data_IF_170831056883
#
_entry.id   IF_170831056883
#
_cell.length_a   1.000
_cell.length_b   1.000
_cell.length_c   1.000
_cell.angle_alpha   90.00
_cell.angle_beta   90.00
_cell.angle_gamma   90.00
#
_symmetry.space_group_name_H-M   'P 1'
#
loop_
_entity.id
_entity.type
_entity.pdbx_description
1 polymer ?
#
# COMPACT_ATOMS: atom_id res chain seq x y z
N UNK A 1 14.65 26.61 3.95
CA UNK A 1 13.74 26.22 3.07
C UNK A 1 13.35 24.82 3.04
N UNK A 2 12.39 24.62 4.06
CA UNK A 2 11.28 23.06 4.13
C UNK A 2 10.56 22.90 3.16
N UNK A 3 11.18 21.77 2.49
CA UNK A 3 10.63 21.32 1.50
C UNK A 3 8.91 20.84 1.55
N UNK A 4 8.43 21.97 1.45
CA UNK A 4 6.69 21.46 2.01
C UNK A 4 6.23 21.09 0.47
N UNK A 5 5.91 19.61 0.84
CA UNK A 5 4.44 19.51 -0.08
C UNK A 5 4.06 20.05 -0.60
N UNK A 6 4.08 20.75 -1.87
CA UNK A 6 2.98 21.51 -2.71
C UNK A 6 1.44 20.94 -2.66
N UNK A 7 0.53 21.78 -2.76
CA UNK A 7 -0.75 21.78 -2.56
C UNK A 7 -1.25 20.84 -3.51
N UNK A 8 -1.20 20.32 -4.44
CA UNK A 8 -1.15 19.97 -5.85
C UNK A 8 -0.42 17.92 -5.77
N UNK A 9 0.68 18.21 -4.90
CA UNK A 9 1.49 17.03 -4.76
C UNK A 9 1.06 16.45 -3.41
N UNK A 10 0.46 16.74 -2.70
CA UNK A 10 -0.08 16.39 -1.55
C UNK A 10 -1.50 16.06 -1.93
N UNK A 11 -2.37 16.32 -2.55
CA UNK A 11 -3.47 16.25 -3.04
C UNK A 11 -3.40 14.68 -4.36
N UNK A 12 -1.88 14.78 -5.03
CA UNK A 12 -2.59 13.41 -5.73
C UNK A 12 -1.68 12.10 -5.07
N UNK A 13 -0.97 12.82 -3.92
CA UNK A 13 -0.39 11.81 -3.25
C UNK A 13 -2.12 11.00 -2.21
N UNK A 14 -2.78 12.32 -1.42
CA UNK A 14 -4.11 11.62 -1.12
C UNK A 14 -4.62 10.50 -1.96
N UNK A 15 -4.85 10.75 -3.31
CA UNK A 15 -5.87 10.57 -4.31
C UNK A 15 -5.43 9.17 -4.72
N UNK A 16 -3.54 9.00 -4.64
CA UNK A 16 -3.32 7.52 -4.83
C UNK A 16 -3.80 6.31 -3.88
N UNK A 17 -3.43 7.17 -2.70
CA UNK A 17 -4.14 6.59 -1.18
C UNK A 17 -5.09 6.14 -1.25
N UNK A 18 -6.01 7.09 -1.59
CA UNK A 18 -7.58 6.62 -1.47
C UNK A 18 -7.97 5.51 -2.99
N UNK A 19 -6.73 5.21 -3.97
CA UNK A 19 -7.40 4.12 -4.94
C UNK A 19 -6.84 3.10 -4.83
N UNK A 20 -8.16 2.63 -3.94
CA UNK A 20 -8.28 0.98 -3.44
C UNK A 20 -7.98 0.23 -4.68
N UNK A 21 -8.25 0.07 -5.64
CA UNK A 21 -7.73 -0.69 -6.53
C UNK A 21 -6.78 -1.03 -7.33
N UNK A 22 -5.78 -0.22 -7.68
CA UNK A 22 -4.13 0.19 -7.06
C UNK A 22 -3.94 -0.13 -5.93
N UNK A 23 -3.84 -0.01 -4.67
CA UNK A 23 -3.60 -0.59 -3.44
C UNK A 23 -4.04 -2.10 -3.58
N UNK A 24 -4.86 -2.81 -3.87
CA UNK A 24 -4.91 -3.66 -4.14
C UNK A 24 -4.07 -4.92 -4.59
N UNK A 25 -3.62 -4.46 -5.71
CA UNK A 25 -2.38 -4.27 -6.86
C UNK A 25 -1.11 -4.76 -6.10
N UNK A 26 -1.00 -3.63 -5.48
CA UNK A 26 0.61 -3.41 -4.65
C UNK A 26 0.43 -4.37 -3.72
N UNK A 27 -0.64 -4.17 -2.62
CA UNK A 27 -0.77 -5.48 -1.89
C UNK A 27 -0.35 -6.60 -1.94
N UNK A 28 -0.99 -6.94 -3.07
CA UNK A 28 -1.07 -8.83 -3.70
C UNK A 28 0.53 -9.05 -4.22
N UNK A 29 1.68 -7.70 -4.59
CA UNK A 29 3.00 -7.55 -5.24
C UNK A 29 4.08 -7.71 -3.98
N UNK A 30 3.33 -6.91 -2.71
CA UNK A 30 4.53 -6.56 -1.43
C UNK A 30 3.83 -8.11 -1.22
N UNK A 31 3.01 -9.12 -0.86
CA UNK A 31 2.64 -10.14 -0.13
C UNK A 31 3.48 -10.98 -1.26
N UNK A 32 3.31 -10.95 -2.42
CA UNK A 32 4.64 -12.41 -3.22
C UNK A 32 6.22 -11.99 -2.92
N UNK A 33 6.54 -11.00 -1.79
CA UNK A 33 8.13 -10.46 -1.72
C UNK A 33 8.74 -9.26 -2.59
N UNK A 34 7.63 -8.84 -3.57
CA UNK A 34 8.05 -7.87 -4.33
C UNK A 34 8.29 -6.54 -3.75
N UNK A 35 9.21 -6.34 -3.89
CA UNK A 35 9.09 -4.77 -3.59
C UNK A 35 8.43 -3.89 -3.96
N UNK A 36 7.84 -2.54 -3.58
CA UNK A 36 7.14 -1.40 -4.51
C UNK A 36 7.53 0.17 -4.16
N UNK A 37 7.78 0.35 -5.78
CA UNK A 37 8.25 1.72 -5.61
C UNK A 37 7.00 2.79 -6.00
N UNK A 38 6.64 3.57 -5.46
CA UNK A 38 5.85 4.78 -6.01
C UNK A 38 7.14 5.93 -6.48
N UNK A 39 6.41 6.49 -7.39
CA UNK A 39 6.82 7.42 -8.03
C UNK A 39 6.05 8.81 -8.17
N UNK A 40 5.97 9.74 -7.27
CA UNK A 40 5.31 10.87 -7.40
C UNK A 40 6.27 12.18 -8.52
N UNK A 41 5.72 12.68 -9.79
CA UNK A 41 6.84 13.80 -10.50
C UNK A 41 6.31 15.00 -9.60
N UNK A 42 7.19 15.62 -9.42
CA UNK A 42 7.30 17.03 -8.89
C UNK A 42 7.71 18.09 -9.66
N UNK A 43 7.58 19.35 -9.93
CA UNK A 43 8.37 20.35 -10.69
C UNK A 43 9.72 20.12 -10.98
N UNK A 44 10.36 19.99 -9.84
CA UNK A 44 11.91 19.89 -9.62
C UNK A 44 12.38 18.65 -9.20
N UNK A 45 11.80 17.75 -10.00
CA UNK A 45 12.00 16.31 -9.35
C UNK A 45 11.26 15.28 -9.85
N UNK A 46 11.61 13.97 -9.49
CA UNK A 46 10.52 12.83 -8.54
C UNK A 46 10.71 12.23 -7.24
N UNK A 47 9.75 11.95 -6.51
CA UNK A 47 9.86 11.74 -5.24
C UNK A 47 9.66 10.25 -5.26
N UNK A 48 10.21 9.41 -4.87
CA UNK A 48 10.55 7.93 -4.89
C UNK A 48 10.12 7.03 -3.72
N UNK A 49 9.12 6.38 -3.08
CA UNK A 49 9.15 5.88 -2.18
C UNK A 49 9.09 4.48 -2.63
N UNK A 50 9.96 3.58 -1.84
CA UNK A 50 10.25 2.47 -1.90
C UNK A 50 9.15 1.52 -0.29
N UNK A 51 8.34 0.63 -0.73
CA UNK A 51 8.08 -0.30 0.16
C UNK A 51 8.72 -1.82 -0.03
N UNK A 52 9.15 -2.29 1.24
CA UNK A 52 9.95 -3.70 1.23
C UNK A 52 8.74 -4.34 2.45
N UNK A 53 8.78 -5.25 2.26
CA UNK A 53 8.20 -6.21 3.17
C UNK A 53 9.22 -6.28 4.27
N UNK A 54 8.60 -6.03 5.28
CA UNK A 54 9.62 -6.22 6.16
C UNK A 54 9.70 -7.65 7.14
N UNK A 55 8.18 -8.23 6.92
CA UNK A 55 8.25 -9.69 7.29
C UNK A 55 6.85 -9.52 7.06
N UNK A 56 6.48 -11.10 6.23
CA UNK A 56 4.91 -11.48 6.29
C UNK A 56 4.65 -12.55 7.53
N UNK A 57 3.40 -11.01 7.98
CA UNK A 57 3.26 -11.78 9.47
C UNK A 57 2.25 -12.88 9.49
N UNK A 58 2.24 -14.38 10.00
CA UNK A 58 1.58 -15.09 9.39
C UNK A 58 -0.14 -14.74 9.83
N UNK A 59 -0.95 -14.29 9.03
CA UNK A 59 -2.33 -14.09 8.59
C UNK A 59 -2.95 -15.60 9.53
N UNK A 60 -3.22 -15.84 10.42
CA UNK A 60 -4.42 -16.87 10.82
C UNK A 60 -5.43 -16.52 9.94
N UNK A 61 -6.01 -18.20 9.52
CA UNK A 61 -6.94 -18.35 8.84
C UNK A 61 -8.35 -17.47 9.35
N UNK A 62 -8.79 -16.42 8.82
CA UNK A 62 -10.11 -15.76 8.81
C UNK A 62 -11.20 -17.06 8.27
N UNK A 63 -11.22 -17.92 8.97
CA UNK A 63 -12.11 -19.15 8.62
C UNK A 63 -12.66 -19.65 9.89
N UNK A 64 -13.86 -18.67 10.07
CA UNK A 64 -14.79 -20.07 11.64
C UNK A 64 -14.46 -21.10 11.21
N UNK A 65 -14.40 -21.75 12.20
CA UNK A 65 -14.40 -23.17 12.45
C UNK A 65 -16.42 -23.74 12.33
N UNK A 66 -16.45 -24.76 11.18
CA UNK A 66 -17.69 -25.39 11.30
C UNK A 66 -18.07 -25.02 12.17
N UNK A 67 -19.67 -24.45 12.14
CA UNK A 67 -20.13 -25.16 13.68
C UNK A 67 -21.09 -26.16 13.50
N UNK A 68 -20.54 -26.88 14.50
CA UNK A 68 -21.03 -28.70 15.01
C UNK A 68 -22.25 -28.04 15.41
N UNK A 69 -23.17 -28.66 14.73
CA UNK A 69 -24.61 -28.51 14.85
C UNK A 69 -24.59 -30.13 15.91
N UNK A 70 -24.35 -30.29 17.68
CA UNK A 70 -24.93 -31.25 18.06
C UNK A 70 -26.22 -31.42 18.22
N UNK A 71 -26.89 -32.69 17.30
CA UNK A 71 -27.98 -32.87 17.65
C UNK A 71 -28.15 -33.60 19.00
#
# INVERSE_FOLDING_TARGET
>A
MTPGLDRDVRHRARAWLGDRRSAEAVVQSLRRGQGYAYELPTPDGAWRWTAYPVSTLPLLPTDPPPLRSHE
#
